data_IF_082719472344
#
_entry.id   IF_082719472344
#
_cell.length_a   1.000
_cell.length_b   1.000
_cell.length_c   1.000
_cell.angle_alpha   90.00
_cell.angle_beta   90.00
_cell.angle_gamma   90.00
#
_symmetry.space_group_name_H-M   'P 1'
#
loop_
_entity.id
_entity.type
_entity.pdbx_description
1 polymer ?
#
# COMPACT_ATOMS: atom_id res chain seq x y z
N UNK A 1 11.03 -7.35 -8.68
CA UNK A 1 12.32 -6.75 -7.85
C UNK A 1 10.79 -5.17 -7.24
N UNK A 2 11.80 -5.28 -5.30
CA UNK A 2 10.74 -4.79 -4.51
C UNK A 2 10.98 -3.09 -4.48
N UNK A 3 10.12 -2.21 -5.09
CA UNK A 3 10.31 -0.96 -5.06
C UNK A 3 9.30 -0.22 -3.69
N UNK A 4 10.01 0.04 -2.48
CA UNK A 4 9.22 1.32 -1.69
C UNK A 4 9.00 2.58 -2.36
N UNK A 5 7.34 2.94 -1.93
CA UNK A 5 7.25 4.74 -2.05
C UNK A 5 6.72 5.21 -0.76
N UNK A 6 6.86 6.63 -0.65
CA UNK A 6 6.37 6.84 0.48
C UNK A 6 5.38 8.23 -0.19
N UNK A 7 3.98 8.19 -0.05
CA UNK A 7 3.23 8.99 0.01
C UNK A 7 2.81 10.22 0.06
N UNK A 8 2.75 10.92 0.18
CA UNK A 8 2.38 12.53 0.66
C UNK A 8 0.66 12.46 0.95
N UNK A 9 0.60 13.03 2.27
CA UNK A 9 -0.71 13.10 2.28
C UNK A 9 -1.33 14.73 1.99
N UNK A 10 -2.39 15.14 1.52
CA UNK A 10 -2.88 16.43 0.88
C UNK A 10 -2.60 17.70 1.51
N UNK A 11 -3.60 16.29 3.17
CA UNK A 11 -3.55 17.32 4.97
C UNK A 11 -2.17 17.60 5.69
N UNK A 12 -1.98 18.28 6.20
CA UNK A 12 -0.76 18.23 6.54
C UNK A 12 -0.80 17.61 7.78
N UNK A 13 -1.58 16.47 8.19
CA UNK A 13 -1.18 15.24 8.43
C UNK A 13 -0.27 14.50 8.76
N UNK A 14 0.32 13.79 9.80
CA UNK A 14 1.68 13.28 10.14
C UNK A 14 2.25 12.31 9.15
N UNK A 15 3.05 12.51 8.40
CA UNK A 15 3.30 10.76 7.71
C UNK A 15 3.10 9.89 8.67
N UNK A 16 2.82 8.79 8.06
CA UNK A 16 3.00 7.40 9.17
C UNK A 16 2.95 6.37 8.60
N UNK A 17 3.48 5.26 9.02
CA UNK A 17 3.68 4.02 7.97
C UNK A 17 2.63 3.51 7.15
N UNK A 18 1.41 3.80 7.28
CA UNK A 18 0.55 3.60 6.27
C UNK A 18 0.81 4.36 4.71
N UNK A 19 1.46 5.13 4.62
CA UNK A 19 1.84 5.81 3.90
C UNK A 19 2.71 5.46 2.89
N UNK A 20 3.43 4.01 3.39
CA UNK A 20 4.23 3.28 2.59
C UNK A 20 3.65 2.21 1.53
N UNK A 21 3.98 2.31 0.26
CA UNK A 21 3.57 0.96 -0.45
C UNK A 21 4.83 0.53 -1.36
N UNK A 22 4.93 -1.21 -0.68
CA UNK A 22 5.59 -1.93 -1.43
C UNK A 22 5.07 -2.38 -2.85
N UNK A 23 5.95 -2.07 -3.80
CA UNK A 23 5.56 -2.49 -5.27
C UNK A 23 6.55 -3.55 -5.31
N UNK A 24 5.81 -4.60 -6.19
CA UNK A 24 6.55 -5.39 -6.87
C UNK A 24 6.57 -5.09 -8.79
N UNK A 25 7.87 -4.80 -9.05
CA UNK A 25 7.85 -4.77 -10.39
C UNK A 25 9.17 -5.76 -11.22
N UNK A 26 9.29 -5.57 -12.47
CA UNK A 26 10.40 -6.32 -12.84
C UNK A 26 10.86 -5.49 -14.10
N UNK A 27 9.89 -4.01 -13.60
CA UNK A 27 11.08 -2.88 -14.09
C UNK A 27 12.62 -2.54 -13.63
N UNK A 28 13.72 -2.12 -14.23
CA UNK A 28 14.70 -2.05 -13.37
C UNK A 28 14.37 -0.44 -13.23
N UNK A 29 15.36 0.02 -12.06
CA UNK A 29 14.94 0.82 -11.09
C UNK A 29 15.32 2.66 -12.16
N UNK A 30 15.65 2.99 -13.71
CA UNK A 30 15.72 3.96 -14.10
C UNK A 30 14.10 3.59 -14.93
N UNK A 31 13.72 2.79 -15.25
CA UNK A 31 12.55 2.88 -15.69
C UNK A 31 11.25 2.80 -14.63
N UNK A 32 11.54 2.24 -13.77
CA UNK A 32 10.83 2.46 -12.67
C UNK A 32 10.21 4.04 -12.03
N UNK A 33 11.34 4.71 -12.27
CA UNK A 33 11.85 5.99 -11.90
C UNK A 33 11.07 6.75 -12.82
N UNK A 34 10.87 6.43 -14.36
CA UNK A 34 10.50 6.94 -15.88
C UNK A 34 9.31 6.84 -15.20
N UNK A 35 8.78 5.44 -15.55
CA UNK A 35 7.18 5.21 -15.04
C UNK A 35 6.51 6.33 -13.79
N UNK A 36 7.10 6.58 -12.77
CA UNK A 36 6.54 7.67 -11.96
C UNK A 36 6.52 9.11 -12.11
N UNK A 37 7.19 9.36 -13.25
CA UNK A 37 7.79 10.81 -14.13
C UNK A 37 6.22 10.98 -14.65
N UNK A 38 6.51 9.63 -15.83
CA UNK A 38 5.14 9.63 -17.20
C UNK A 38 4.24 9.80 -16.38
N UNK A 39 3.68 9.14 -15.13
CA UNK A 39 1.89 9.15 -14.56
C UNK A 39 2.23 10.35 -13.77
N UNK A 40 2.66 11.46 -13.46
CA UNK A 40 3.00 12.92 -13.03
C UNK A 40 3.23 12.57 -11.62
N UNK A 41 3.16 11.18 -10.80
CA UNK A 41 3.74 10.90 -9.65
C UNK A 41 5.33 11.41 -8.82
N UNK A 42 6.16 11.55 -9.70
CA UNK A 42 7.30 12.67 -9.22
C UNK A 42 7.67 13.84 -10.01
N UNK A 43 7.46 15.06 -9.43
CA UNK A 43 7.43 16.31 -10.01
C UNK A 43 8.43 16.94 -8.84
N UNK A 44 9.54 17.40 -9.74
CA UNK A 44 10.37 18.18 -9.08
C UNK A 44 9.98 19.97 -7.97
N UNK A 45 8.99 20.33 -8.42
CA UNK A 45 8.24 21.15 -7.45
C UNK A 45 7.50 21.15 -5.67
N UNK A 46 7.78 19.59 -5.66
CA UNK A 46 7.83 19.43 -4.31
C UNK A 46 5.99 19.83 -4.24
N UNK A 47 5.60 19.11 -5.24
CA UNK A 47 3.48 18.91 -4.94
C UNK A 47 3.04 17.50 -5.92
N UNK A 48 4.53 16.51 -5.76
CA UNK A 48 4.68 14.79 -6.22
C UNK A 48 3.72 14.63 -4.86
N UNK A 49 2.57 13.83 -5.57
CA UNK A 49 2.09 12.53 -4.92
C UNK A 49 3.07 11.59 -4.25
N UNK A 50 4.29 11.19 -4.76
CA UNK A 50 5.12 10.17 -3.94
C UNK A 50 6.89 11.58 -3.85
N UNK A 51 6.68 11.23 -2.14
CA UNK A 51 7.84 11.89 -1.75
C UNK A 51 8.87 11.61 -1.99
N UNK A 52 9.19 10.03 -1.70
CA UNK A 52 10.62 9.38 -2.03
C UNK A 52 9.91 7.83 -2.08
N UNK A 53 11.07 7.34 -2.65
CA UNK A 53 11.14 6.12 -3.68
C UNK A 53 12.47 5.48 -3.32
N UNK A 54 12.24 4.12 -2.67
CA UNK A 54 13.87 2.96 -3.08
C UNK A 54 13.65 2.18 -3.41
N UNK A 55 14.20 1.18 -3.67
CA UNK A 55 14.79 -0.25 -3.61
C UNK A 55 14.58 -0.89 -2.41
N UNK A 56 14.11 -1.70 -2.48
CA UNK A 56 13.89 -2.77 -0.93
C UNK A 56 14.57 -3.67 -1.13
N UNK A 57 15.60 -4.43 -0.79
CA UNK A 57 15.99 -5.77 -0.67
C UNK A 57 15.02 -6.59 0.59
N UNK A 58 13.77 -7.11 0.68
CA UNK A 58 12.81 -7.56 1.82
C UNK A 58 11.78 -8.63 1.06
N UNK A 59 11.99 -10.05 2.51
CA UNK A 59 11.17 -10.53 2.39
C UNK A 59 9.77 -10.26 2.42
N UNK A 60 9.15 -9.03 2.72
CA UNK A 60 7.96 -8.34 3.10
C UNK A 60 6.95 -8.84 1.59
N UNK A 61 5.78 -9.66 1.93
CA UNK A 61 5.02 -9.78 -0.02
C UNK A 61 5.19 -7.71 -0.51
N UNK A 62 5.10 -7.83 -1.48
CA UNK A 62 4.41 -6.50 -2.45
C UNK A 62 2.96 -6.04 -1.87
N UNK A 63 2.84 -4.99 -1.70
CA UNK A 63 1.43 -4.44 -1.56
C UNK A 63 0.66 -4.44 -3.29
N UNK A 64 1.49 -4.32 -3.70
CA UNK A 64 1.18 -4.19 -5.58
C UNK A 64 1.74 -5.10 -6.19
N UNK A 65 1.67 -5.65 -7.50
CA UNK A 65 1.97 -5.83 -8.61
C UNK A 65 2.01 -4.92 -9.60
N UNK A 66 3.04 -4.08 -9.78
CA UNK A 66 3.32 -3.07 -11.32
C UNK A 66 2.36 -3.20 -12.50
N UNK A 67 2.83 -4.89 -12.69
CA UNK A 67 2.03 -5.57 -14.12
C UNK A 67 0.46 -6.09 -14.51
N UNK A 68 0.15 -6.04 -12.95
CA UNK A 68 -1.38 -6.54 -13.31
C UNK A 68 -1.74 -4.92 -12.35
N UNK A 69 -1.52 -4.77 -11.63
CA UNK A 69 -2.42 -3.49 -10.83
C UNK A 69 -1.97 -2.25 -10.48
N UNK A 70 -1.28 -1.99 -11.97
CA UNK A 70 -1.00 -0.39 -12.03
C UNK A 70 -2.16 0.60 -12.03
N UNK A 71 -3.62 0.33 -12.17
CA UNK A 71 -4.63 1.29 -11.95
C UNK A 71 -5.28 1.03 -10.83
N UNK A 72 -4.88 -0.24 -10.17
CA UNK A 72 -5.26 -0.04 -8.45
C UNK A 72 -4.33 1.02 -7.95
N UNK A 73 -3.13 0.91 -8.14
CA UNK A 73 -1.79 1.21 -7.39
C UNK A 73 -1.99 3.18 -7.60
N UNK A 74 -2.90 3.08 -8.86
CA UNK A 74 -2.65 4.94 -8.83
C UNK A 74 -4.08 5.36 -8.12
N UNK A 75 -5.25 4.43 -7.87
CA UNK A 75 -6.20 4.72 -6.88
C UNK A 75 -5.50 4.90 -5.49
N UNK A 76 -4.76 3.73 -4.99
CA UNK A 76 -4.43 3.85 -3.83
C UNK A 76 -3.44 4.84 -3.73
N UNK A 77 -2.50 5.26 -4.32
CA UNK A 77 -1.82 6.74 -4.11
C UNK A 77 -2.89 7.53 -4.12
N UNK A 78 -3.91 7.90 -4.70
CA UNK A 78 -4.85 9.24 -4.59
C UNK A 78 -5.58 9.14 -3.57
N UNK A 79 -5.92 7.90 -3.01
CA UNK A 79 -6.35 7.95 -1.68
C UNK A 79 -5.53 8.55 -0.74
N UNK A 80 -4.38 7.87 -0.73
CA UNK A 80 -3.58 8.01 0.17
C UNK A 80 -3.07 9.61 0.48
N UNK A 81 -3.02 10.43 -0.82
CA UNK A 81 -2.92 11.68 -0.97
C UNK A 81 -4.23 12.45 -0.26
N UNK A 82 -5.29 12.23 -0.72
CA UNK A 82 -6.69 12.94 0.13
C UNK A 82 -6.93 12.81 1.45
N UNK A 83 -6.31 11.33 1.79
CA UNK A 83 -6.57 10.62 3.12
C UNK A 83 -8.79 10.87 3.32
N UNK A 84 -8.78 10.38 2.34
CA UNK A 84 -9.87 9.79 2.60
C UNK A 84 -10.23 8.46 1.72
N UNK A 85 -10.41 7.43 2.37
CA UNK A 85 -10.40 6.06 1.47
C UNK A 85 -11.53 6.44 1.03
N UNK A 86 -10.64 6.26 -0.53
CA UNK A 86 -12.08 5.20 -1.73
C UNK A 86 -12.41 3.87 -1.36
N UNK A 87 -13.36 4.39 -0.92
CA UNK A 87 -14.02 2.63 -0.56
C UNK A 87 -13.93 1.79 -1.67
N UNK A 88 -13.36 1.34 -2.41
CA UNK A 88 -12.59 0.24 -3.12
C UNK A 88 -13.48 -0.83 -2.08
N UNK A 89 -14.86 -1.58 -2.83
CA UNK A 89 -15.81 -2.03 -2.66
C UNK A 89 -14.18 -3.47 -2.60
N UNK A 90 -13.47 -3.87 -1.97
CA UNK A 90 -12.90 -5.16 -1.64
C UNK A 90 -13.67 -5.40 -0.80
N UNK A 91 -14.34 -6.71 -1.16
CA UNK A 91 -15.16 -8.04 -0.38
C UNK A 91 -14.52 -8.19 1.38
N UNK A 92 -15.16 -7.50 2.18
CA UNK A 92 -14.97 -7.58 3.57
C UNK A 92 -14.33 -8.30 4.25
N UNK A 93 -12.61 -8.18 4.39
CA UNK A 93 -11.81 -8.66 5.12
C UNK A 93 -12.18 -9.03 6.34
N UNK A 94 -13.16 -8.17 6.99
CA UNK A 94 -13.66 -8.52 8.28
C UNK A 94 -14.58 -9.17 8.79
N UNK A 95 -14.81 -9.59 7.28
CA UNK A 95 -15.81 -11.40 7.81
C UNK A 95 -14.91 -12.21 8.33
N UNK A 96 -13.23 -12.22 7.30
CA UNK A 96 -12.42 -13.33 7.50
C UNK A 96 -11.74 -13.21 9.22
N UNK A 97 -11.72 -12.51 9.74
CA UNK A 97 -10.84 -12.14 11.07
C UNK A 97 -12.46 -12.66 11.54
N UNK A 98 -13.21 -12.05 11.38
CA UNK A 98 -14.58 -12.94 12.53
C UNK A 98 -14.62 -14.34 12.73
N UNK A 99 -14.54 -15.22 11.60
CA UNK A 99 -14.76 -16.45 11.17
C UNK A 99 -13.76 -16.85 11.88
N UNK A 100 -12.32 -16.80 12.27
CA UNK A 100 -10.98 -17.63 12.91
C UNK A 100 -11.38 -17.46 14.39
N UNK A 101 -11.91 -16.04 14.83
CA UNK A 101 -11.95 -16.13 16.26
C UNK A 101 -12.96 -16.71 16.80
N UNK A 102 -13.88 -17.36 16.35
CA UNK A 102 -15.25 -18.38 16.72
C UNK A 102 -14.92 -19.75 16.80
N UNK A 103 -13.56 -20.07 16.15
CA UNK A 103 -12.99 -21.15 17.01
C UNK A 103 -12.04 -21.76 18.08
N UNK A 104 -11.50 -21.07 18.54
CA UNK A 104 -10.54 -20.87 19.32
C UNK A 104 -10.87 -20.68 20.75
N UNK A 105 -12.25 -21.63 21.47
CA UNK A 105 -11.99 -21.66 22.72
C UNK A 105 -11.82 -22.80 22.89
N UNK A 106 -10.93 -23.24 23.54
CA UNK A 106 -10.36 -24.32 24.05
C UNK A 106 -11.14 -25.22 24.96
N UNK A 107 -11.33 -26.15 25.62
CA UNK A 107 -11.80 -26.70 26.45
C UNK A 107 -11.40 -26.33 27.58
N UNK A 108 -12.10 -25.96 28.72
CA UNK A 108 -11.67 -26.38 30.14
C UNK A 108 -12.41 -27.05 30.91
N UNK A 109 -12.33 -27.82 30.92
CA UNK A 109 -12.62 -29.04 32.48
C UNK A 109 -12.34 -28.22 33.86
N UNK A 110 -13.83 -28.18 34.63
CA UNK A 110 -13.61 -28.54 36.01
C UNK A 110 -14.88 -28.36 37.00
N UNK A 111 -14.86 -29.61 37.16
CA UNK A 111 -16.09 -29.82 38.36
C UNK A 111 -16.83 -28.44 38.65
N UNK A 112 -18.61 -29.14 39.12
CA UNK A 112 -18.89 -29.40 40.26
C UNK A 112 -19.78 -30.38 40.27
#
# INVERSE_FOLDING_TARGET
MIYEILVRPSDSKKISSDHLIWIESDLTTRSFEQWLRDKSLLDGSGRAAVLRWSIVQTLRPAHFNLATQAKALKSRISELMSGAPEVLDVPDASLALQAFRLKSAAPELIAA
#
